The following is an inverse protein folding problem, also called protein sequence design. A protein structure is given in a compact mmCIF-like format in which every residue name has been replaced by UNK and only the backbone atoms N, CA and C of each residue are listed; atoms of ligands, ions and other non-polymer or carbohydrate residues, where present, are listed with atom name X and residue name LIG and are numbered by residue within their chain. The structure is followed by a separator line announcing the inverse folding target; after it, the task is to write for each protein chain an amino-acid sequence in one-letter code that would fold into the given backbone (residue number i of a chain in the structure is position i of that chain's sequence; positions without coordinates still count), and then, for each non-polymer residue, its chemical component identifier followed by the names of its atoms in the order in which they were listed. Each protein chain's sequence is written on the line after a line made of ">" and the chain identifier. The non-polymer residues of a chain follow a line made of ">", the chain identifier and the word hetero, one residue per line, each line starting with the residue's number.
data_IF_935467227279
#
_entry.id   IF_935467227279
#
_cell.length_a   1.000
_cell.length_b   1.000
_cell.length_c   1.000
_cell.angle_alpha   90.00
_cell.angle_beta   90.00
_cell.angle_gamma   90.00
#
_symmetry.space_group_name_H-M   'P 1'
#
loop_
_entity.id
_entity.type
_entity.pdbx_description
1 polymer ?
#
# COMPACT_ATOMS: atom_id res chain seq x y z
N UNK A 1 6.70 -14.69 12.83
CA UNK A 1 6.27 -12.73 12.52
C UNK A 1 6.79 -13.02 10.75
N UNK A 2 6.16 -13.13 10.10
CA UNK A 2 6.05 -12.62 8.78
C UNK A 2 6.57 -10.94 8.04
N UNK A 3 7.93 -10.67 7.99
CA UNK A 3 8.20 -9.11 7.75
C UNK A 3 7.53 -8.21 7.16
N UNK A 4 6.94 -7.04 7.58
CA UNK A 4 5.83 -5.78 7.10
C UNK A 4 6.29 -5.87 5.29
N UNK A 5 7.88 -5.76 5.37
CA UNK A 5 8.25 -5.74 3.38
C UNK A 5 7.81 -7.11 2.88
N UNK A 6 7.76 -7.87 3.43
CA UNK A 6 6.74 -9.15 2.87
C UNK A 6 5.85 -9.38 1.85
N UNK A 7 6.40 -9.14 0.66
CA UNK A 7 4.66 -8.92 -0.66
C UNK A 7 3.68 -9.72 -0.06
N UNK A 8 3.57 -10.87 0.16
CA UNK A 8 2.64 -11.82 0.42
C UNK A 8 1.94 -11.35 1.85
N UNK A 9 2.91 -10.45 2.46
CA UNK A 9 1.80 -9.65 4.31
C UNK A 9 1.61 -8.85 3.98
N UNK A 10 0.39 -8.58 3.27
CA UNK A 10 -0.87 -7.53 3.12
C UNK A 10 -1.53 -7.28 4.21
N UNK A 11 -1.94 -8.16 5.05
CA UNK A 11 -2.56 -8.17 6.42
C UNK A 11 -1.57 -7.47 7.07
N UNK A 12 -0.63 -8.23 7.25
CA UNK A 12 0.45 -7.49 8.83
C UNK A 12 1.01 -5.96 8.39
N UNK A 13 0.71 -5.68 6.88
CA UNK A 13 1.14 -4.30 6.48
C UNK A 13 -0.08 -3.18 6.78
N UNK A 14 -1.06 -3.61 6.73
CA UNK A 14 -2.20 -3.19 7.19
C UNK A 14 -2.67 -2.96 8.43
N UNK A 15 -2.17 -3.85 9.81
CA UNK A 15 -2.15 -4.09 11.15
C UNK A 15 -1.12 -3.23 11.10
N UNK A 16 -0.52 -3.05 10.96
CA UNK A 16 1.25 -2.06 11.60
C UNK A 16 1.00 -1.44 11.29
N UNK A 17 -0.01 -0.68 9.88
CA UNK A 17 -0.03 0.82 9.64
C UNK A 17 -1.52 1.05 10.14
N UNK A 18 -2.54 0.82 10.92
CA UNK A 18 -3.37 0.88 11.58
C UNK A 18 -3.28 1.21 13.02
N UNK A 19 -1.92 0.35 14.02
CA UNK A 19 -1.64 0.64 15.12
C UNK A 19 -0.91 1.50 15.15
N UNK A 20 0.29 1.99 14.36
CA UNK A 20 0.55 3.31 14.25
C UNK A 20 0.28 4.77 13.94
N UNK A 21 -0.95 4.43 13.02
CA UNK A 21 -1.64 5.49 13.23
C UNK A 21 -3.16 5.48 14.55
N UNK A 22 -3.54 4.72 14.76
CA UNK A 22 -3.98 4.59 16.45
C UNK A 22 -3.52 5.09 17.24
N UNK A 23 -1.97 5.25 17.58
CA UNK A 23 -1.44 5.10 18.38
C UNK A 23 -0.94 6.85 18.52
N UNK A 24 -1.21 7.27 17.31
CA UNK A 24 0.05 8.98 16.85
C UNK A 24 0.94 8.78 16.95
N UNK A 25 1.52 7.52 17.08
CA UNK A 25 3.22 7.43 17.22
C UNK A 25 3.79 7.72 15.81
N UNK A 26 5.05 8.14 16.53
CA UNK A 26 6.23 8.42 15.59
C UNK A 26 6.50 7.46 14.00
N UNK A 27 6.34 8.30 13.21
CA UNK A 27 6.26 7.68 11.83
C UNK A 27 8.28 6.74 11.64
N UNK A 28 8.17 5.41 11.05
CA UNK A 28 9.61 4.68 11.16
C UNK A 28 9.37 4.45 9.11
N UNK A 29 10.94 3.82 9.31
CA UNK A 29 11.23 2.96 8.02
C UNK A 29 10.09 2.13 7.64
N UNK A 30 9.70 1.01 8.29
CA UNK A 30 8.97 0.11 8.43
C UNK A 30 7.19 0.88 8.52
N UNK A 31 7.14 1.55 8.80
CA UNK A 31 5.75 2.07 8.71
C UNK A 31 5.52 2.61 6.85
N UNK A 32 6.67 3.82 6.37
CA UNK A 32 6.74 3.90 4.95
C UNK A 32 6.88 2.78 4.11
N UNK A 33 7.24 1.63 4.88
CA UNK A 33 7.60 0.22 4.39
C UNK A 33 6.20 -0.27 3.77
N UNK A 34 5.25 0.25 4.72
CA UNK A 34 3.67 -0.56 4.53
C UNK A 34 3.14 0.26 3.13
N UNK A 35 3.25 1.29 2.53
CA UNK A 35 3.01 2.05 1.32
C UNK A 35 3.98 1.68 0.01
N UNK A 36 4.65 0.96 0.22
CA UNK A 36 5.60 1.42 -0.97
C UNK A 36 6.28 -0.67 -1.23
N UNK A 37 5.30 -1.11 -1.41
CA UNK A 37 5.42 -2.58 -1.72
C UNK A 37 4.02 -2.72 -2.78
N UNK A 38 3.84 -1.81 -3.65
CA UNK A 38 3.20 -1.71 -5.21
C UNK A 38 1.50 -1.70 -5.14
N UNK A 39 1.35 -1.55 -3.44
CA UNK A 39 -0.01 -1.87 -3.19
C UNK A 39 -0.42 -1.00 -1.96
N UNK A 40 0.08 0.28 -2.15
CA UNK A 40 -0.02 1.36 -1.26
C UNK A 40 -1.35 2.14 -0.98
N UNK A 41 -1.91 1.91 -2.81
CA UNK A 41 -3.50 2.30 -2.53
C UNK A 41 -4.44 1.57 -1.88
N UNK A 42 -4.12 0.30 -2.25
CA UNK A 42 -4.87 -0.73 -1.27
C UNK A 42 -4.74 -0.84 0.40
N UNK A 43 -3.42 -0.88 0.42
CA UNK A 43 -3.42 -0.34 2.38
C UNK A 43 -4.21 0.81 2.96
N UNK A 44 -4.24 2.36 2.11
CA UNK A 44 -4.30 3.45 2.31
C UNK A 44 -5.72 3.14 2.38
N UNK A 45 -7.09 2.67 1.43
CA UNK A 45 -8.08 2.30 1.55
C UNK A 45 -8.25 1.41 2.89
N UNK A 46 -7.90 0.02 3.05
CA UNK A 46 -8.26 -0.19 4.19
C UNK A 46 -7.76 0.67 6.07
N UNK A 47 -7.21 1.56 5.48
CA UNK A 47 -7.23 2.63 6.98
C UNK A 47 -8.39 2.65 6.80
N UNK A 48 -9.08 3.55 5.62
CA UNK A 48 -10.23 4.76 5.78
C UNK A 48 -11.61 3.10 5.98
N UNK A 49 -11.39 2.22 5.40
CA UNK A 49 -12.27 1.26 6.24
C UNK A 49 -12.45 1.05 7.16
N UNK A 50 -11.50 0.89 7.57
CA UNK A 50 -11.15 0.42 9.59
C UNK A 50 -11.36 1.79 10.25
N UNK A 51 -10.91 2.69 9.51
CA UNK A 51 -10.98 4.24 10.73
C UNK A 51 -12.98 4.38 10.72
N UNK A 52 -13.85 4.19 9.83
CA UNK A 52 -15.35 3.98 9.79
C UNK A 52 -15.75 3.52 11.24
N UNK A 53 -15.23 2.70 12.10
CA UNK A 53 -14.82 1.65 13.11
C UNK A 53 -14.07 2.11 14.36
N UNK A 54 -13.07 2.12 13.75
CA UNK A 54 -11.97 2.87 15.23
C UNK A 54 -12.08 4.38 15.24
N UNK A 55 -12.17 4.60 16.07
CA UNK A 55 -12.18 6.02 16.64
C UNK A 55 -10.40 7.25 16.45
N UNK A 56 -9.63 5.97 17.34
CA UNK A 56 -8.83 6.84 17.16
C UNK A 56 -7.94 6.34 16.05
N UNK A 57 -7.62 5.60 15.18
CA UNK A 57 -7.44 5.72 13.96
C UNK A 57 -8.10 6.82 12.75
N UNK A 58 -9.42 7.22 12.86
CA UNK A 58 -9.89 7.84 12.25
C UNK A 58 -9.63 9.41 12.92
N UNK A 59 -9.44 9.80 14.14
CA UNK A 59 -9.36 11.06 14.71
C UNK A 59 -7.40 11.22 14.72
N UNK A 60 -6.65 9.92 13.85
CA UNK A 60 -5.06 10.32 13.56
C UNK A 60 -5.17 10.63 12.33
N UNK A 61 -6.04 9.33 10.87
CA UNK A 61 -5.86 9.04 9.90
C UNK A 61 -5.12 10.56 8.70
N UNK A 62 -6.05 11.61 9.15
CA UNK A 62 -5.50 12.88 7.92
C UNK A 62 -4.10 13.18 8.46
N UNK A 63 -3.78 13.02 9.41
CA UNK A 63 -2.07 13.59 9.79
C UNK A 63 -1.20 12.75 9.28
N UNK A 64 -1.36 11.36 8.45
CA UNK A 64 -0.63 10.73 8.57
C UNK A 64 -0.31 10.42 7.13
N UNK A 65 -2.31 10.23 6.08
CA UNK A 65 -2.26 9.94 5.02
C UNK A 65 -2.76 11.24 4.70
N UNK A 66 -2.37 11.68 3.23
CA UNK A 66 -3.40 12.79 2.20
C UNK A 66 -4.73 13.05 2.24
N UNK A 67 -5.28 13.56 2.63
CA UNK A 67 -7.19 12.87 2.61
C UNK A 67 -7.68 12.61 0.94
N UNK A 68 -7.11 13.71 0.06
CA UNK A 68 -8.01 13.54 -1.47
C UNK A 68 -7.14 12.39 -1.72
N UNK A 69 -6.07 11.56 -1.82
CA UNK A 69 -5.44 10.47 -1.95
C UNK A 69 -6.03 9.57 -1.54
N UNK A 70 -6.12 9.32 -0.29
CA UNK A 70 -6.57 8.41 0.49
C UNK A 70 -7.65 7.86 0.12
N UNK A 71 -9.14 9.23 0.21
CA UNK A 71 -10.01 9.21 0.24
C UNK A 71 -10.31 8.38 -1.45
N UNK A 72 -9.93 8.84 -1.98
CA UNK A 72 -10.06 8.72 -3.65
C UNK A 72 -9.79 6.98 -3.88
N UNK A 73 -8.95 6.43 -3.15
CA UNK A 73 -8.37 5.15 -3.11
C UNK A 73 -9.21 4.77 -2.84
N UNK A 74 -10.10 4.88 -1.52
CA UNK A 74 -10.68 4.16 -0.71
C UNK A 74 -12.03 4.09 -1.60
N UNK A 75 -12.66 4.80 -2.57
CA UNK A 75 -13.70 4.70 -3.02
C UNK A 75 -13.40 3.95 -4.85
N UNK A 76 -12.26 4.37 -5.37
CA UNK A 76 -11.74 3.38 -6.36
C UNK A 76 -11.97 1.55 -6.08
N UNK A 77 -11.59 1.48 -4.65
CA UNK A 77 -11.66 0.19 -4.16
C UNK A 77 -12.50 -0.41 -3.17
N UNK A 78 -13.63 0.47 -3.54
CA UNK A 78 -14.60 0.50 -2.39
C UNK A 78 -15.78 -0.59 -2.98
N UNK A 79 -16.33 -1.90 -1.49
CA UNK A 79 -16.80 -3.37 -2.40
C UNK A 79 -15.71 -4.35 -2.69
N UNK A 80 -14.18 -4.04 -3.37
CA UNK A 80 -13.12 -5.19 -3.66
C UNK A 80 -13.18 -5.38 -2.03
N UNK A 81 -12.68 -6.90 -2.50
CA UNK A 81 -11.54 -7.19 -1.54
C UNK A 81 -9.97 -6.96 -2.10
N UNK A 82 -9.83 -6.25 -0.77
CA UNK A 82 -8.28 -5.14 -0.67
C UNK A 82 -7.15 -6.50 -1.07
N UNK A 83 -7.28 -7.73 -0.22
CA UNK A 83 -5.94 -8.75 -0.40
C UNK A 83 -5.49 -9.21 -1.56
N UNK A 84 -6.66 -9.60 -2.22
CA UNK A 84 -6.88 -9.95 -3.63
C UNK A 84 -6.75 -8.40 -4.38
N UNK A 85 -7.24 -7.33 -4.49
CA UNK A 85 -6.75 -6.63 -5.22
C UNK A 85 -5.40 -6.07 -5.06
N UNK A 86 -4.88 -6.00 -4.02
CA UNK A 86 -3.17 -5.86 -3.46
C UNK A 86 -2.19 -7.16 -4.27
N UNK A 87 -2.67 -8.07 -4.62
CA UNK A 87 -1.91 -9.10 -5.16
C UNK A 87 -1.71 -8.68 -6.45
N UNK A 88 -3.37 -8.54 -7.03
CA UNK A 88 -3.35 -8.28 -8.70
C UNK A 88 -2.68 -6.92 -8.84
N UNK A 89 -2.75 -5.76 -8.14
CA UNK A 89 -1.74 -5.10 -8.66
C UNK A 89 -0.08 -5.09 -8.29
N UNK A 90 0.44 -5.44 -7.30
CA UNK A 90 1.94 -6.01 -7.28
C UNK A 90 2.15 -6.62 -8.70
N UNK A 91 1.34 -8.14 -8.91
CA UNK A 91 1.93 -8.97 -9.90
C UNK A 91 1.48 -7.70 -11.42
N UNK A 92 0.81 -6.90 -11.81
CA UNK A 92 0.36 -6.03 -12.52
C UNK A 92 1.79 -5.59 -12.72
N UNK A 93 2.08 -4.74 -11.82
CA UNK A 93 3.42 -3.17 -11.54
C UNK A 93 4.69 -4.34 -11.67
N UNK A 94 5.09 -5.85 -11.48
CA UNK A 94 6.30 -6.54 -11.60
C UNK A 94 6.13 -6.64 -13.38
N UNK A 95 5.26 -7.33 -13.51
CA UNK A 95 4.99 -7.03 -15.10
C UNK A 95 5.26 -6.17 -16.10
N UNK A 96 5.11 -4.87 -15.50
CA UNK A 96 4.84 -3.13 -16.27
C UNK A 96 6.49 -2.92 -15.92
N UNK A 97 6.94 -3.60 -14.58
CA UNK A 97 8.59 -3.06 -14.37
C UNK A 97 9.79 -4.52 -15.44
N UNK A 98 9.15 -5.39 -15.98
CA UNK A 98 10.15 -6.05 -16.32
C UNK A 98 9.81 -5.99 -18.12
N UNK A 99 8.44 -5.74 -18.36
CA UNK A 99 8.52 -5.04 -19.49
C UNK A 99 8.81 -3.91 -20.40
N UNK A 100 9.27 -2.73 -19.48
CA UNK A 100 10.23 -1.68 -19.96
C UNK A 100 11.47 -1.61 -19.49
N UNK A 101 12.59 -3.35 -19.21
CA UNK A 101 13.17 -3.46 -18.64
C UNK A 101 14.14 -4.14 -20.63
N UNK A 102 13.50 -4.46 -21.41
CA UNK A 102 13.72 -4.60 -22.92
C UNK A 102 13.30 -4.33 -23.98
N UNK A 103 14.02 -3.73 -24.90
CA UNK A 103 15.43 -4.56 -25.50
C UNK A 103 16.65 -3.13 -25.56
N UNK A 104 17.55 -2.98 -25.05
CA UNK A 104 18.85 -2.49 -25.58
C UNK A 104 19.21 -3.59 -27.08
N UNK A 105 18.72 -2.95 -27.89
CA UNK A 105 19.23 -3.94 -29.04
C UNK A 105 21.00 -3.68 -29.46
N UNK A 106 21.82 -4.50 -29.49
CA UNK A 106 23.09 -4.65 -29.83
C UNK A 106 23.19 -3.93 -30.98
N UNK A 107 23.43 -2.78 -31.20
CA UNK A 107 24.32 -2.08 -32.44
C UNK A 107 25.65 -2.16 -32.26
N UNK A 108 26.19 -3.30 -32.50
CA UNK A 108 27.75 -3.22 -32.85
C UNK A 108 27.69 -4.38 -33.92
N UNK A 109 28.85 -4.40 -35.25
CA UNK A 109 29.50 -3.90 -35.67
C UNK A 109 29.51 -4.07 -37.13
N UNK A 110 30.10 -2.86 -37.61
CA UNK A 110 30.60 -2.86 -39.15
C UNK A 110 29.78 -3.33 -40.38
#
# INVERSE_FOLDING_TARGET
>A
MTQVNDPENFQGRVDYAAQVISEGAATSRNFDSCFENYDGDEVAAAMVRRSETDERLAANLFRYLCRETVLAAAERLKGKDLAKEARATRERSAAASFAKAEPVSQQSAA
#
